data_IF_570395241991
#
_entry.id   IF_570395241991
#
_cell.length_a   1.000
_cell.length_b   1.000
_cell.length_c   1.000
_cell.angle_alpha   90.00
_cell.angle_beta   90.00
_cell.angle_gamma   90.00
#
_symmetry.space_group_name_H-M   'P 1'
#
loop_
_entity.id
_entity.type
_entity.pdbx_description
1 polymer ?
#
# COMPACT_ATOMS: atom_id res chain seq x y z
N UNK A 1 6.20 -15.55 -46.17
CA UNK A 1 6.32 -14.07 -45.87
C UNK A 1 4.74 -13.44 -45.06
N UNK A 2 3.95 -13.73 -45.63
CA UNK A 2 2.43 -13.07 -45.07
C UNK A 2 2.17 -13.25 -43.83
N UNK A 3 2.62 -14.84 -43.37
CA UNK A 3 2.26 -15.67 -42.37
C UNK A 3 2.99 -15.14 -40.89
N UNK A 4 4.70 -14.75 -40.82
CA UNK A 4 5.12 -13.79 -40.03
C UNK A 4 4.95 -12.92 -39.32
N UNK A 5 4.22 -11.67 -40.58
CA UNK A 5 4.01 -10.53 -40.10
C UNK A 5 3.07 -10.14 -39.47
N UNK A 6 1.92 -11.63 -39.90
CA UNK A 6 0.87 -11.52 -38.63
C UNK A 6 0.78 -11.75 -37.30
N UNK A 7 2.00 -12.83 -37.24
CA UNK A 7 2.51 -13.55 -35.63
C UNK A 7 3.18 -12.39 -35.16
N UNK A 8 3.73 -11.37 -35.66
CA UNK A 8 4.43 -10.31 -35.05
C UNK A 8 3.15 -9.27 -34.51
N UNK A 9 2.54 -9.12 -35.44
CA UNK A 9 1.13 -7.82 -34.87
C UNK A 9 0.45 -8.22 -33.93
N UNK A 10 -0.17 -9.53 -34.14
CA UNK A 10 -0.80 -10.25 -32.67
C UNK A 10 0.07 -9.73 -31.48
N UNK A 11 1.45 -10.01 -31.50
CA UNK A 11 2.73 -10.17 -30.40
C UNK A 11 2.32 -8.88 -29.85
N UNK A 12 2.81 -8.24 -31.08
CA UNK A 12 2.60 -6.39 -30.87
C UNK A 12 1.32 -6.01 -30.01
N UNK A 13 0.47 -6.11 -30.35
CA UNK A 13 -0.88 -5.73 -30.09
C UNK A 13 -1.47 -6.41 -28.58
N UNK A 14 -1.14 -7.61 -28.42
CA UNK A 14 -0.75 -8.21 -27.22
C UNK A 14 -0.35 -7.47 -25.48
N UNK A 15 1.03 -6.95 -26.04
CA UNK A 15 2.23 -6.50 -25.43
C UNK A 15 1.42 -4.47 -24.99
N UNK A 16 0.43 -4.46 -25.37
CA UNK A 16 0.23 -3.44 -25.44
C UNK A 16 -0.77 -2.87 -24.62
N UNK A 17 -1.99 -4.04 -23.70
CA UNK A 17 -1.93 -3.79 -22.65
C UNK A 17 -1.27 -4.12 -21.40
N UNK A 18 -0.60 -2.73 -21.17
CA UNK A 18 -0.52 -2.40 -19.65
C UNK A 18 -1.47 -2.30 -18.81
N UNK A 19 -2.14 -3.14 -18.11
CA UNK A 19 -2.81 -3.27 -17.26
C UNK A 19 -1.90 -2.23 -16.04
N UNK A 20 -3.25 -1.09 -16.22
CA UNK A 20 -2.74 0.00 -15.07
C UNK A 20 -2.83 -0.33 -13.90
N UNK A 21 -1.97 -0.58 -12.82
CA UNK A 21 -1.94 -0.87 -11.65
C UNK A 21 -3.11 -0.65 -10.85
N UNK A 22 -4.05 -1.37 -10.53
CA UNK A 22 -5.47 -0.84 -9.59
C UNK A 22 -4.65 0.36 -8.67
N UNK A 23 -5.30 0.99 -8.14
CA UNK A 23 -4.60 2.14 -7.38
C UNK A 23 -5.81 2.26 -6.07
N UNK A 24 -5.35 2.45 -5.16
CA UNK A 24 -6.25 3.10 -4.28
C UNK A 24 -5.70 4.34 -3.73
N UNK A 25 -6.67 5.41 -3.31
CA UNK A 25 -5.85 6.31 -2.59
C UNK A 25 -6.31 6.63 -1.35
N UNK A 26 -6.05 7.12 -0.37
CA UNK A 26 -5.72 7.23 1.27
C UNK A 26 -6.09 8.53 1.95
N UNK A 27 -7.37 8.76 2.32
CA UNK A 27 -7.23 9.78 3.38
C UNK A 27 -7.73 9.50 4.50
N UNK A 28 -7.33 10.40 5.91
CA UNK A 28 -8.16 10.18 7.12
C UNK A 28 -9.65 10.54 7.09
N UNK A 29 -10.22 10.31 8.64
CA UNK A 29 -11.50 10.77 8.38
C UNK A 29 -11.36 11.42 10.00
N UNK A 30 -11.62 12.56 9.42
CA UNK A 30 -11.96 13.80 10.51
C UNK A 30 -12.83 13.45 11.44
N UNK A 31 -13.34 12.89 12.43
CA UNK A 31 -14.47 12.44 13.42
C UNK A 31 -15.03 13.20 14.01
N UNK A 32 -14.86 14.59 13.52
CA UNK A 32 -16.33 15.52 13.81
C UNK A 32 -16.84 15.63 12.74
N UNK A 33 -16.55 15.58 11.51
CA UNK A 33 -17.08 16.66 10.21
C UNK A 33 -17.35 15.33 9.45
N UNK A 34 -16.44 13.81 9.27
CA UNK A 34 -16.79 13.04 8.70
C UNK A 34 -15.68 13.15 7.15
N UNK A 35 -15.15 14.33 7.02
CA UNK A 35 -14.75 14.43 6.03
C UNK A 35 -13.45 14.07 5.93
N UNK A 36 -12.73 13.68 4.93
CA UNK A 36 -11.64 13.62 4.62
C UNK A 36 -10.42 14.82 4.95
N UNK A 37 -9.67 14.47 5.81
CA UNK A 37 -9.04 14.49 6.58
C UNK A 37 -7.01 14.47 5.83
N UNK A 38 -6.32 14.10 6.75
CA UNK A 38 -4.79 14.08 6.54
C UNK A 38 -5.19 13.29 5.41
N UNK A 39 -4.06 13.31 3.92
CA UNK A 39 -3.95 12.10 3.23
C UNK A 39 -2.25 11.85 3.23
N UNK A 40 -2.18 10.65 3.72
CA UNK A 40 -0.99 10.15 3.78
C UNK A 40 0.20 10.10 2.69
N UNK A 41 1.54 10.11 2.96
CA UNK A 41 2.25 10.18 1.87
C UNK A 41 2.68 9.31 1.03
N UNK A 42 2.36 9.48 -0.03
CA UNK A 42 2.25 8.63 -1.41
C UNK A 42 3.65 8.48 -1.82
N UNK A 43 4.40 7.67 -1.64
CA UNK A 43 6.00 6.87 -1.56
C UNK A 43 6.18 5.54 -1.91
N UNK A 44 7.41 5.66 -2.89
CA UNK A 44 7.91 4.32 -3.00
C UNK A 44 8.49 3.38 -2.03
N UNK A 45 8.23 2.22 -1.65
CA UNK A 45 9.17 1.48 -1.05
C UNK A 45 9.99 0.54 -1.75
N UNK A 46 11.10 0.84 -2.04
CA UNK A 46 11.93 -0.18 -2.57
C UNK A 46 12.24 -1.38 -2.19
N UNK A 47 12.00 -2.48 -3.06
CA UNK A 47 11.85 -3.96 -2.44
C UNK A 47 13.55 -4.00 -2.70
N UNK A 48 13.94 -4.35 -1.40
CA UNK A 48 15.79 -5.38 -1.09
C UNK A 48 15.29 -6.57 -1.24
N UNK A 49 16.18 -7.21 -2.27
CA UNK A 49 16.02 -8.72 -2.31
C UNK A 49 16.90 -9.52 -1.38
N UNK A 50 16.57 -10.51 -0.90
CA UNK A 50 16.65 -11.34 0.44
C UNK A 50 18.16 -11.54 0.04
N UNK A 51 18.81 -11.99 0.96
CA UNK A 51 20.11 -12.49 0.95
C UNK A 51 19.99 -14.18 1.70
N UNK A 52 20.75 -14.97 0.61
CA UNK A 52 20.61 -16.21 0.67
C UNK A 52 18.79 -17.02 1.04
N UNK A 53 19.01 -17.66 2.16
CA UNK A 53 17.52 -18.21 2.60
C UNK A 53 16.32 -18.13 3.53
N UNK A 54 16.77 -16.19 3.25
CA UNK A 54 15.94 -15.28 3.72
C UNK A 54 14.42 -15.87 4.28
N UNK A 55 13.64 -15.68 4.91
CA UNK A 55 11.94 -16.13 5.28
C UNK A 55 11.79 -14.60 5.13
N UNK A 56 12.07 -13.26 5.04
CA UNK A 56 11.75 -12.27 5.39
C UNK A 56 12.09 -11.22 3.87
N UNK A 57 11.52 -10.47 3.73
CA UNK A 57 11.72 -9.52 2.60
C UNK A 57 12.11 -7.99 3.40
N UNK A 58 13.23 -7.33 2.66
CA UNK A 58 12.91 -5.34 3.27
C UNK A 58 12.37 -4.54 2.49
N UNK A 59 11.76 -3.75 2.76
CA UNK A 59 11.41 -2.57 1.63
C UNK A 59 11.96 -1.00 2.14
N UNK A 60 12.79 -0.13 0.92
CA UNK A 60 13.14 0.48 2.51
C UNK A 60 12.37 1.88 1.14
N UNK A 61 12.14 2.49 2.72
CA UNK A 61 11.23 3.76 2.47
C UNK A 61 12.29 5.27 2.92
N UNK A 62 12.23 5.79 1.73
CA UNK A 62 13.32 7.45 2.07
C UNK A 62 12.73 7.84 2.87
N UNK A 63 13.29 8.96 3.52
CA UNK A 63 12.78 9.72 4.84
C UNK A 63 13.25 8.94 6.21
N UNK A 64 13.37 9.14 7.24
CA UNK A 64 13.08 9.23 8.59
C UNK A 64 11.92 9.07 9.16
N UNK A 65 11.34 10.36 8.81
CA UNK A 65 9.83 10.33 9.22
C UNK A 65 8.75 10.83 7.63
N UNK A 66 7.49 10.27 8.43
CA UNK A 66 6.42 10.71 7.35
C UNK A 66 5.75 12.40 7.48
N UNK A 67 5.95 13.10 6.33
CA UNK A 67 5.05 14.08 6.16
C UNK A 67 3.79 14.50 6.87
N UNK A 68 2.64 13.08 7.04
CA UNK A 68 1.73 12.92 7.30
C UNK A 68 1.61 12.74 8.71
N UNK A 69 1.51 13.43 9.69
CA UNK A 69 1.04 13.17 11.41
C UNK A 69 -0.34 13.09 11.72
N UNK A 70 -0.81 11.79 12.56
CA UNK A 70 -2.26 11.71 12.83
C UNK A 70 -1.77 11.36 14.74
N UNK A 71 -3.10 11.95 15.23
CA UNK A 71 -3.21 11.74 16.40
C UNK A 71 -3.84 10.09 16.22
N UNK A 72 -3.18 9.76 17.65
CA UNK A 72 -4.06 8.30 17.84
C UNK A 72 -5.55 8.27 17.74
N UNK A 73 -6.35 8.98 18.14
CA UNK A 73 -7.91 8.89 17.87
C UNK A 73 -8.18 8.87 16.38
N UNK A 74 -7.52 9.51 15.33
CA UNK A 74 -7.17 9.59 14.01
C UNK A 74 -7.19 8.53 13.31
N UNK A 75 -6.86 7.41 13.34
CA UNK A 75 -6.11 6.25 13.00
C UNK A 75 -7.18 5.56 12.23
N UNK A 76 -8.31 6.40 11.61
CA UNK A 76 -9.34 5.55 10.45
C UNK A 76 -8.48 5.97 8.96
N UNK A 77 -8.97 5.11 7.70
CA UNK A 77 -8.42 5.49 5.98
C UNK A 77 -9.66 4.68 5.99
N UNK A 78 -10.27 6.12 4.87
CA UNK A 78 -10.65 5.83 3.93
C UNK A 78 -10.11 5.28 2.69
N UNK A 79 -10.36 4.24 2.18
CA UNK A 79 -9.37 4.02 0.57
C UNK A 79 -10.50 4.09 -0.30
N UNK A 80 -10.64 4.66 -1.05
CA UNK A 80 -11.06 5.46 -2.63
C UNK A 80 -10.80 4.34 -3.40
N UNK A 81 -11.39 4.02 -4.40
CA UNK A 81 -11.30 2.48 -5.16
C UNK A 81 -10.88 3.62 -6.48
N UNK A 82 -9.80 3.78 -7.74
CA UNK A 82 -10.15 4.47 -8.53
C UNK A 82 -11.28 3.04 -9.30
N UNK A 83 -11.57 3.59 -10.71
CA UNK A 83 -12.68 3.10 -11.63
C UNK A 83 -12.14 2.00 -12.20
N UNK A 84 -10.89 1.12 -11.98
CA UNK A 84 -10.11 -0.11 -12.39
C UNK A 84 -10.62 -1.00 -11.34
N UNK A 85 -10.14 -0.66 -9.90
CA UNK A 85 -10.54 -0.80 -8.31
C UNK A 85 -12.02 -1.65 -8.08
N UNK A 86 -12.88 -0.75 -8.44
CA UNK A 86 -14.28 -1.12 -7.80
C UNK A 86 -15.03 -2.72 -7.85
N UNK A 87 -14.15 -3.60 -8.48
CA UNK A 87 -14.41 -5.29 -8.24
C UNK A 87 -13.70 -6.17 -7.15
N UNK A 88 -12.36 -5.27 -6.90
CA UNK A 88 -11.14 -6.32 -5.74
C UNK A 88 -11.76 -6.21 -4.47
N UNK A 89 -11.79 -6.91 -4.06
CA UNK A 89 -11.60 -7.49 -2.32
C UNK A 89 -10.79 -6.62 -1.50
N UNK A 90 -10.78 -5.61 -1.25
CA UNK A 90 -9.55 -4.56 -0.19
C UNK A 90 -8.80 -5.94 0.73
N UNK A 91 -9.20 -6.59 0.97
CA UNK A 91 -9.05 -7.51 1.98
C UNK A 91 -8.09 -8.40 1.66
N UNK A 92 -7.99 -8.26 0.36
CA UNK A 92 -6.74 -8.84 -0.48
C UNK A 92 -5.64 -8.47 -0.58
N UNK A 93 -5.80 -7.01 -0.80
CA UNK A 93 -4.18 -6.37 -1.13
C UNK A 93 -3.65 -4.92 -0.37
N UNK A 94 -5.03 -4.87 0.50
CA UNK A 94 -4.90 -3.47 1.77
C UNK A 94 -4.05 -3.81 3.07
N UNK A 95 -2.72 -3.48 3.26
CA UNK A 95 -2.18 -4.05 4.60
C UNK A 95 -1.57 -3.09 5.23
N UNK A 96 -1.54 -2.75 6.82
CA UNK A 96 -1.23 -1.90 7.59
C UNK A 96 -0.24 -2.38 8.22
N UNK A 97 1.16 -1.85 8.34
CA UNK A 97 2.50 -2.19 9.01
C UNK A 97 2.81 -0.58 9.61
N UNK A 98 3.49 -1.41 11.00
CA UNK A 98 4.43 -0.62 11.68
C UNK A 98 5.75 -0.75 10.48
N UNK A 99 6.39 0.62 10.63
CA UNK A 99 8.27 0.68 9.84
C UNK A 99 9.19 0.36 10.95
N UNK A 100 10.13 0.10 10.68
CA UNK A 100 11.23 0.38 11.86
C UNK A 100 12.11 2.31 11.07
N UNK A 101 12.19 2.93 11.95
CA UNK A 101 12.76 4.10 12.01
C UNK A 101 14.57 4.33 11.94
N UNK A 102 15.16 4.03 10.64
CA UNK A 102 16.73 4.77 10.72
C UNK A 102 17.04 5.93 10.64
N UNK A 103 18.16 6.65 10.89
CA UNK A 103 19.05 7.66 10.31
C UNK A 103 17.74 8.40 9.05
N UNK A 104 18.48 7.58 7.84
CA UNK A 104 17.87 8.65 6.83
C UNK A 104 16.29 7.51 5.70
N UNK A 105 16.02 6.62 6.66
CA UNK A 105 15.36 5.44 5.82
C UNK A 105 13.75 4.98 6.96
N UNK A 106 13.31 4.81 6.30
CA UNK A 106 12.22 4.23 7.13
C UNK A 106 12.20 2.37 6.57
N UNK A 107 12.01 1.18 7.32
CA UNK A 107 12.13 -0.15 6.71
C UNK A 107 10.87 -1.00 7.24
N UNK A 108 10.47 -1.56 6.05
CA UNK A 108 9.33 -2.35 6.40
C UNK A 108 9.98 -3.83 5.80
N UNK A 109 9.55 -4.64 6.71
CA UNK A 109 10.42 -6.03 7.02
C UNK A 109 8.92 -7.09 6.87
N UNK A 110 8.51 -7.73 6.12
CA UNK A 110 7.71 -8.80 6.39
C UNK A 110 8.03 -9.69 5.74
N UNK A 111 7.32 -11.38 6.25
CA UNK A 111 7.59 -12.44 5.76
C UNK A 111 7.31 -12.48 4.20
N UNK A 112 7.45 -13.54 3.61
CA UNK A 112 7.45 -13.90 2.34
C UNK A 112 6.46 -14.09 2.21
N UNK A 113 5.13 -14.74 2.98
CA UNK A 113 3.70 -14.51 2.96
C UNK A 113 2.99 -13.38 3.04
N UNK A 114 3.53 -12.38 3.59
CA UNK A 114 3.27 -11.23 3.60
C UNK A 114 2.29 -10.85 5.29
N UNK A 115 2.75 -11.26 6.31
CA UNK A 115 3.02 -11.64 7.47
C UNK A 115 3.85 -10.84 8.06
N UNK A 116 3.96 -11.01 9.37
CA UNK A 116 5.47 -10.80 10.23
C UNK A 116 5.07 -9.93 11.79
N UNK A 117 5.97 -9.51 12.27
CA UNK A 117 5.77 -8.86 13.53
C UNK A 117 5.73 -7.52 13.54
N UNK A 118 5.24 -6.94 12.65
CA UNK A 118 5.14 -5.45 12.39
C UNK A 118 3.82 -5.29 11.54
N UNK A 119 3.04 -6.32 10.98
CA UNK A 119 1.54 -6.10 10.71
C UNK A 119 0.71 -5.81 11.89
N UNK A 120 -0.40 -5.02 11.64
CA UNK A 120 -1.07 -4.48 12.44
C UNK A 120 -2.55 -4.98 12.01
N UNK A 121 -3.30 -5.62 12.17
CA UNK A 121 -4.43 -6.71 11.84
C UNK A 121 -5.59 -5.16 11.74
N UNK A 122 -6.58 -5.59 10.42
CA UNK A 122 -7.42 -4.13 10.01
C UNK A 122 -8.82 -4.72 9.97
N UNK A 123 -9.87 -4.07 10.27
CA UNK A 123 -11.15 -4.40 10.08
C UNK A 123 -11.40 -3.21 8.85
N UNK A 124 -12.39 -4.14 8.17
CA UNK A 124 -12.49 -3.38 6.50
C UNK A 124 -13.90 -3.09 6.18
N UNK A 125 -14.60 -2.15 6.16
CA UNK A 125 -16.18 -1.77 6.39
C UNK A 125 -16.25 -0.87 5.01
N UNK A 126 -17.80 -1.26 4.55
CA UNK A 126 -18.06 -0.28 3.28
C UNK A 126 -19.42 0.56 4.46
N UNK A 127 -18.86 1.60 4.45
CA UNK A 127 -20.23 2.40 5.50
C UNK A 127 -21.36 2.88 4.56
N UNK A 128 -21.28 3.21 2.93
CA UNK A 128 -22.14 3.18 2.26
C UNK A 128 -21.78 2.63 0.80
N UNK A 129 -21.43 1.39 1.20
CA UNK A 129 -21.19 0.54 -0.31
C UNK A 129 -20.38 1.14 -1.25
N UNK A 130 -19.95 2.71 -1.07
CA UNK A 130 -18.42 3.07 -2.17
C UNK A 130 -17.45 3.08 -1.46
N UNK A 131 -17.39 3.27 -0.32
CA UNK A 131 -16.04 3.84 0.62
C UNK A 131 -15.77 2.77 1.34
N UNK A 132 -14.69 2.45 1.33
CA UNK A 132 -14.26 1.18 2.29
C UNK A 132 -13.11 2.01 2.99
N UNK A 133 -13.77 1.79 4.34
CA UNK A 133 -12.89 2.22 5.55
C UNK A 133 -11.98 1.22 6.01
N UNK A 134 -11.19 1.18 6.13
CA UNK A 134 -9.97 0.52 7.09
C UNK A 134 -9.45 1.41 8.62
N UNK A 135 -9.58 0.11 9.63
CA UNK A 135 -9.72 0.47 11.10
C UNK A 135 -8.90 -0.12 11.67
N UNK A 136 -7.59 0.03 12.45
CA UNK A 136 -6.55 -0.95 13.28
C UNK A 136 -7.66 -1.77 13.94
N UNK A 137 -7.29 -3.23 13.99
CA UNK A 137 -8.02 -3.84 15.26
C UNK A 137 -7.33 -3.49 16.55
N UNK A 138 -6.28 -2.93 16.71
CA UNK A 138 -5.52 -3.22 17.84
C UNK A 138 -5.09 -1.73 18.26
N UNK A 139 -4.96 -0.82 18.88
CA UNK A 139 -4.46 0.19 19.48
C UNK A 139 -3.08 0.91 18.71
N UNK A 140 -3.15 1.79 18.24
CA UNK A 140 -1.99 2.43 17.38
C UNK A 140 -1.38 3.31 18.78
N UNK A 141 0.44 2.46 18.51
CA UNK A 141 1.14 3.74 19.58
C UNK A 141 1.89 4.42 18.48
N UNK A 142 2.42 5.56 19.13
CA UNK A 142 3.41 6.34 18.32
C UNK A 142 4.49 5.89 18.01
N UNK A 143 4.83 6.23 16.45
CA UNK A 143 5.49 5.15 15.39
C UNK A 143 5.37 5.64 13.97
N UNK A 144 6.27 5.29 12.63
CA UNK A 144 5.87 5.65 11.85
C UNK A 144 4.92 4.32 11.01
N UNK A 145 4.33 4.16 10.47
CA UNK A 145 3.34 3.56 9.80
C UNK A 145 3.33 3.48 8.12
N UNK A 146 2.69 2.26 7.42
CA UNK A 146 2.41 2.26 5.86
C UNK A 146 1.65 1.75 5.96
N UNK A 147 0.16 1.79 5.12
CA UNK A 147 -0.43 1.50 4.26
C UNK A 147 0.31 0.55 2.84
N UNK A 148 0.13 -1.09 3.30
CA UNK A 148 0.79 -1.12 1.68
C UNK A 148 -0.56 -2.04 0.75
N UNK A 149 -0.49 -1.10 -0.76
CA UNK A 149 -0.88 -2.07 -1.72
C UNK A 149 -0.23 -2.95 -2.27
N UNK A 150 -0.26 -4.23 -1.80
CA UNK A 150 -0.05 -5.50 -2.63
C UNK A 150 -0.34 -5.07 -4.21
N UNK A 151 -1.26 -4.70 -5.02
CA UNK A 151 -1.56 -4.59 -6.40
C UNK A 151 -0.74 -3.29 -6.74
N UNK A 152 -0.06 -2.08 -6.50
CA UNK A 152 0.79 -1.91 -6.98
C UNK A 152 2.51 -2.13 -7.05
N UNK A 153 2.76 -3.43 -6.98
CA UNK A 153 3.87 -3.56 -6.96
C UNK A 153 4.83 -3.80 -8.47
N UNK A 154 5.88 -3.76 -8.27
CA UNK A 154 6.42 -3.30 -9.60
C UNK A 154 6.74 -4.33 -10.26
N UNK A 155 7.47 -5.00 -11.75
CA UNK A 155 8.47 -5.91 -11.81
C UNK A 155 9.42 -6.01 -11.21
N UNK A 156 10.24 -4.75 -10.75
CA UNK A 156 11.22 -5.05 -9.89
C UNK A 156 10.98 -5.13 -8.50
N UNK A 157 9.91 -5.68 -7.72
CA UNK A 157 9.31 -5.84 -6.46
C UNK A 157 9.32 -4.41 -5.83
N UNK A 158 9.23 -3.40 -6.35
CA UNK A 158 9.28 -2.18 -5.53
C UNK A 158 7.26 -1.86 -5.27
N UNK A 159 7.16 -1.23 -4.68
CA UNK A 159 5.76 -0.91 -4.53
C UNK A 159 5.42 0.26 -3.73
N UNK A 160 4.15 0.44 -4.27
CA UNK A 160 3.87 2.30 -3.92
C UNK A 160 2.74 2.01 -2.12
N UNK A 161 3.60 2.89 -1.11
CA UNK A 161 2.89 2.90 0.21
C UNK A 161 2.73 4.23 0.49
N UNK A 162 1.43 4.51 1.06
CA UNK A 162 0.90 5.69 1.98
C UNK A 162 1.65 5.60 3.42
N UNK A 163 1.94 6.31 3.74
CA UNK A 163 3.19 6.57 4.69
C UNK A 163 2.89 7.64 5.70
N UNK A 164 2.80 7.18 7.18
CA UNK A 164 1.98 8.24 7.97
C UNK A 164 2.88 8.05 9.20
N UNK A 165 2.61 8.88 10.22
CA UNK A 165 3.27 8.62 11.61
C UNK A 165 2.00 9.25 12.52
N UNK A 166 2.31 8.96 13.99
CA UNK A 166 1.79 8.69 14.87
C UNK A 166 2.47 9.54 16.33
N UNK A 167 1.97 10.50 16.26
CA UNK A 167 2.67 11.27 17.74
C UNK A 167 2.03 11.30 19.30
#
# INVERSE_FOLDING_TARGET
>A
MKQKLFIAIVIAICCSFTLKPFAYYFSTVDPETGRDGMKPEKTIATYIKPKGKSTTTDYIIAGAKSIGRLKISEAFFNAHPDESSNNLDPSLYIFLYKVSVGKTSRTLTMNLDGSGAMYIPVTITKPDGYTIRISPSVAMVPGEYVLFDKSTVTADGSVTVWAFGID
#
